data_IF_696275284207
#
_entry.id   IF_696275284207
#
_cell.length_a   1.000
_cell.length_b   1.000
_cell.length_c   1.000
_cell.angle_alpha   90.00
_cell.angle_beta   90.00
_cell.angle_gamma   90.00
#
_symmetry.space_group_name_H-M   'P 1'
#
loop_
_entity.id
_entity.type
_entity.pdbx_description
1 polymer ?
#
# COMPACT_ATOMS: atom_id res chain seq x y z
N UNK A 1 -35.85 5.40 52.39
CA UNK A 1 -37.11 4.35 52.28
C UNK A 1 -37.36 4.21 51.42
N UNK A 2 -36.76 3.73 50.15
CA UNK A 2 -36.77 2.40 49.34
C UNK A 2 -37.07 2.90 48.24
N UNK A 3 -36.66 2.17 47.16
CA UNK A 3 -35.82 1.27 46.92
C UNK A 3 -35.52 1.42 45.32
N UNK A 4 -34.56 1.69 44.58
CA UNK A 4 -33.95 1.33 43.77
C UNK A 4 -34.76 0.27 42.74
N UNK A 5 -35.70 0.61 41.45
CA UNK A 5 -35.52 -0.34 40.19
C UNK A 5 -35.08 0.29 39.00
N UNK A 6 -34.18 -0.29 38.63
CA UNK A 6 -33.38 -0.48 37.40
C UNK A 6 -33.66 -1.63 36.89
N UNK A 7 -34.62 -1.87 36.07
CA UNK A 7 -34.44 -3.14 35.23
C UNK A 7 -33.77 -2.67 33.71
N UNK A 8 -32.43 -3.25 33.78
CA UNK A 8 -32.00 -4.36 33.36
C UNK A 8 -32.20 -5.17 32.08
N UNK A 9 -32.58 -4.56 31.55
CA UNK A 9 -31.98 -5.43 30.13
C UNK A 9 -31.41 -4.18 29.04
N UNK A 10 -30.16 -4.02 29.15
CA UNK A 10 -29.25 -3.54 28.25
C UNK A 10 -28.97 -4.90 27.16
N UNK A 11 -29.60 -5.92 27.15
CA UNK A 11 -28.65 -6.82 26.06
C UNK A 11 -30.24 -7.36 24.96
N UNK A 12 -30.75 -6.03 24.73
CA UNK A 12 -31.52 -6.43 22.92
C UNK A 12 -30.67 -6.11 22.21
N UNK A 13 -30.07 -7.02 21.07
CA UNK A 13 -29.40 -6.33 19.65
C UNK A 13 -30.03 -5.17 19.04
N UNK A 14 -31.34 -4.98 19.42
CA UNK A 14 -32.53 -4.18 18.73
C UNK A 14 -32.22 -2.82 19.05
N UNK A 15 -32.07 -2.64 20.74
CA UNK A 15 -32.13 -1.48 21.35
C UNK A 15 -30.72 -0.66 20.80
N UNK A 16 -29.42 -1.34 20.96
CA UNK A 16 -28.47 -0.62 20.78
C UNK A 16 -28.20 -0.32 19.16
N UNK A 17 -28.85 -1.25 18.08
CA UNK A 17 -29.01 -0.88 16.77
C UNK A 17 -30.18 0.40 16.55
N UNK A 18 -30.79 0.66 17.00
CA UNK A 18 -31.82 1.75 16.89
C UNK A 18 -31.18 3.04 17.60
N UNK A 19 -30.78 2.92 18.54
CA UNK A 19 -29.51 3.67 18.97
C UNK A 19 -28.40 4.47 17.99
N UNK A 20 -27.76 3.25 17.27
CA UNK A 20 -26.79 3.57 16.32
C UNK A 20 -27.46 4.56 14.78
N UNK A 21 -28.57 3.68 14.53
CA UNK A 21 -29.39 4.21 13.38
C UNK A 21 -29.74 6.13 13.56
N UNK A 22 -30.42 6.04 14.89
CA UNK A 22 -30.75 7.15 15.41
C UNK A 22 -29.69 8.76 15.65
N UNK A 23 -28.52 7.85 16.02
CA UNK A 23 -27.32 8.82 16.26
C UNK A 23 -26.74 8.76 14.88
N UNK A 24 -26.61 7.91 14.07
CA UNK A 24 -26.44 8.13 12.71
C UNK A 24 -27.03 8.85 11.93
N UNK A 25 -28.43 9.36 11.92
CA UNK A 25 -29.45 9.94 11.38
C UNK A 25 -29.29 11.69 11.59
N UNK A 26 -28.59 11.82 12.86
CA UNK A 26 -28.47 13.33 13.26
C UNK A 26 -27.54 13.62 12.79
N UNK A 27 -26.02 13.19 12.75
CA UNK A 27 -25.22 13.24 12.38
C UNK A 27 -24.49 13.18 11.27
N UNK A 28 -25.17 14.07 10.66
CA UNK A 28 -24.23 15.09 9.09
C UNK A 28 -25.48 14.78 8.10
N UNK A 29 -26.24 15.43 7.84
CA UNK A 29 -26.69 16.30 6.61
C UNK A 29 -26.00 17.34 6.18
N UNK A 30 -24.62 16.72 5.90
CA UNK A 30 -23.90 17.20 4.93
C UNK A 30 -24.87 17.33 3.24
N UNK A 31 -25.36 18.34 3.01
CA UNK A 31 -25.66 18.78 1.68
C UNK A 31 -24.58 18.84 1.09
N UNK A 32 -24.15 17.72 -0.02
CA UNK A 32 -23.21 17.51 -0.77
C UNK A 32 -23.22 18.97 -1.75
N UNK A 33 -22.53 19.38 -2.01
CA UNK A 33 -22.93 20.97 -2.96
C UNK A 33 -22.93 20.06 -4.31
N UNK A 34 -23.98 20.86 -5.20
CA UNK A 34 -23.82 20.34 -6.30
C UNK A 34 -22.33 20.38 -7.30
N UNK A 35 -22.71 19.16 -7.87
CA UNK A 35 -20.92 18.82 -8.26
C UNK A 35 -20.95 19.70 -9.59
N UNK A 36 -19.74 21.09 -9.45
CA UNK A 36 -19.19 21.22 -10.65
C UNK A 36 -18.30 20.72 -11.08
N UNK A 37 -18.01 19.86 -12.41
CA UNK A 37 -17.55 18.69 -12.53
C UNK A 37 -15.46 19.52 -13.06
N UNK A 38 -15.82 20.46 -13.55
CA UNK A 38 -14.68 21.25 -13.60
C UNK A 38 -13.89 21.57 -12.64
N UNK A 39 -14.46 22.49 -11.63
CA UNK A 39 -13.72 22.10 -10.47
C UNK A 39 -12.85 20.76 -9.82
N UNK A 40 -13.75 19.49 -10.04
CA UNK A 40 -13.25 18.50 -9.52
C UNK A 40 -12.05 17.93 -9.99
N UNK A 41 -12.64 18.48 -11.20
CA UNK A 41 -11.49 17.96 -12.66
C UNK A 41 -10.14 18.66 -12.34
N UNK A 42 -10.56 19.74 -12.08
CA UNK A 42 -8.78 20.87 -11.94
C UNK A 42 -8.24 20.29 -10.60
N UNK A 43 -9.04 19.91 -8.71
CA UNK A 43 -8.38 19.47 -8.07
C UNK A 43 -7.62 18.15 -8.12
N UNK A 44 -8.21 17.03 -9.05
CA UNK A 44 -7.75 16.01 -9.76
C UNK A 44 -6.19 15.96 -10.39
N UNK A 45 -6.54 17.15 -11.13
CA UNK A 45 -5.65 17.45 -12.23
C UNK A 45 -4.50 17.77 -11.14
N UNK A 46 -4.18 18.71 -10.10
CA UNK A 46 -3.68 19.12 -9.28
C UNK A 46 -3.25 18.18 -8.56
N UNK A 47 -3.75 16.58 -7.95
CA UNK A 47 -3.24 15.86 -7.06
C UNK A 47 -2.73 15.04 -7.99
N UNK A 48 -2.52 14.44 -9.60
CA UNK A 48 -2.63 13.81 -10.64
C UNK A 48 -0.50 14.25 -10.35
N UNK A 49 -0.25 15.24 -10.64
CA UNK A 49 0.83 15.76 -11.11
C UNK A 49 1.63 15.22 -9.49
N UNK A 50 1.98 15.42 -8.74
CA UNK A 50 2.99 14.54 -7.38
C UNK A 50 2.67 13.23 -7.39
N UNK A 51 1.44 12.90 -7.97
CA UNK A 51 1.50 11.31 -7.69
C UNK A 51 2.23 10.66 -9.03
N UNK A 52 1.80 11.49 -10.20
CA UNK A 52 2.81 11.09 -11.66
C UNK A 52 4.35 11.26 -10.88
N UNK A 53 4.69 12.53 -10.47
CA UNK A 53 6.01 12.29 -10.16
C UNK A 53 7.14 11.47 -9.65
N UNK A 54 6.19 11.07 -8.04
CA UNK A 54 5.78 9.64 -7.46
C UNK A 54 6.29 8.50 -8.18
N UNK A 55 5.79 8.40 -9.30
CA UNK A 55 5.65 7.26 -10.44
C UNK A 55 6.92 7.26 -11.10
N UNK A 56 7.57 8.33 -11.40
CA UNK A 56 8.34 8.61 -11.87
C UNK A 56 9.87 8.35 -11.51
N UNK A 57 9.72 8.74 -10.05
CA UNK A 57 10.49 8.76 -9.14
C UNK A 57 11.23 7.52 -8.44
N UNK A 58 9.88 6.31 -8.81
CA UNK A 58 10.28 5.18 -7.96
C UNK A 58 10.89 4.06 -9.01
N UNK A 59 10.80 4.79 -10.13
CA UNK A 59 11.44 3.76 -11.36
C UNK A 59 12.76 4.00 -11.73
N UNK A 60 13.16 5.15 -11.29
CA UNK A 60 14.98 6.35 -11.36
C UNK A 60 15.85 5.48 -10.70
N UNK A 61 15.76 4.31 -9.62
CA UNK A 61 16.93 3.88 -8.71
C UNK A 61 17.02 2.62 -9.80
N UNK A 62 16.25 1.40 -10.11
CA UNK A 62 16.02 0.31 -10.70
C UNK A 62 16.66 0.97 -12.49
N UNK A 63 16.80 1.96 -12.57
CA UNK A 63 16.94 2.86 -13.81
C UNK A 63 18.46 3.28 -13.96
N UNK A 64 18.66 3.86 -13.19
CA UNK A 64 20.21 4.29 -12.78
C UNK A 64 20.85 2.96 -12.99
N UNK A 65 20.54 2.14 -11.39
CA UNK A 65 21.49 0.65 -11.34
C UNK A 65 21.64 0.29 -12.27
N UNK A 66 20.99 0.00 -13.72
CA UNK A 66 21.57 -0.65 -14.41
C UNK A 66 22.36 0.11 -15.41
N UNK A 67 22.07 1.73 -15.83
CA UNK A 67 22.95 2.48 -16.43
C UNK A 67 24.21 2.81 -16.01
N UNK A 68 24.70 2.26 -14.07
CA UNK A 68 25.57 2.50 -13.37
C UNK A 68 26.33 1.01 -14.18
N UNK A 69 26.13 -0.32 -14.24
CA UNK A 69 26.70 -1.50 -14.13
C UNK A 69 26.91 -1.78 -15.87
N UNK A 70 26.23 -0.44 -17.01
CA UNK A 70 26.10 -0.45 -17.98
C UNK A 70 27.74 0.28 -18.26
N UNK A 71 28.31 1.18 -17.18
CA UNK A 71 29.11 1.79 -17.28
C UNK A 71 30.57 1.42 -16.95
N UNK A 72 30.49 0.30 -16.30
CA UNK A 72 31.24 -0.43 -15.49
C UNK A 72 32.81 -0.91 -16.25
N UNK A 73 32.66 -0.37 -17.68
CA UNK A 73 33.87 -0.88 -18.67
C UNK A 73 34.64 -1.74 -18.30
N UNK A 74 34.30 -2.45 -19.19
CA UNK A 74 35.37 -3.65 -19.42
C UNK A 74 34.56 -4.99 -20.81
N UNK A 75 35.54 -6.12 -20.93
CA UNK A 75 34.77 -7.20 -21.40
C UNK A 75 33.96 -7.80 -20.94
N UNK A 76 33.87 -7.86 -19.35
CA UNK A 76 32.37 -8.56 -18.71
C UNK A 76 31.41 -7.56 -18.53
N UNK A 77 31.27 -6.28 -18.72
CA UNK A 77 30.23 -5.31 -19.20
C UNK A 77 28.58 -6.04 -19.18
N UNK A 78 28.95 -6.93 -19.97
CA UNK A 78 27.54 -7.73 -20.41
C UNK A 78 26.70 -8.58 -19.39
N UNK A 79 27.82 -8.60 -18.46
CA UNK A 79 27.35 -9.73 -17.24
C UNK A 79 26.92 -8.77 -16.17
N UNK A 80 27.04 -8.01 -16.21
CA UNK A 80 26.80 -6.91 -14.93
C UNK A 80 25.23 -6.17 -15.68
N UNK A 81 25.16 -6.13 -16.52
CA UNK A 81 23.80 -5.30 -17.63
C UNK A 81 22.83 -6.34 -16.58
N UNK A 82 23.58 -7.71 -17.43
CA UNK A 82 22.30 -8.63 -17.61
C UNK A 82 21.72 -8.64 -16.32
N UNK A 83 22.64 -8.92 -14.69
CA UNK A 83 22.58 -9.17 -13.51
C UNK A 83 21.65 -8.36 -12.85
N UNK A 84 22.07 -6.95 -13.20
CA UNK A 84 21.09 -5.67 -12.95
C UNK A 84 20.00 -5.81 -12.92
N UNK A 85 19.82 -5.98 -14.23
CA UNK A 85 18.21 -5.91 -15.41
C UNK A 85 17.41 -7.17 -14.42
N UNK A 86 18.03 -8.53 -14.41
CA UNK A 86 17.39 -9.84 -13.36
C UNK A 86 16.95 -9.23 -11.95
N UNK A 87 17.52 -8.74 -11.50
CA UNK A 87 17.86 -7.75 -9.96
C UNK A 87 16.46 -7.31 -9.99
N UNK A 88 16.56 -6.69 -10.85
CA UNK A 88 15.52 -5.36 -10.83
C UNK A 88 14.23 -5.92 -11.77
N UNK A 89 14.12 -7.07 -12.11
CA UNK A 89 12.88 -7.54 -11.99
C UNK A 89 12.51 -8.65 -11.56
N UNK A 90 13.01 -9.34 -10.91
CA UNK A 90 12.84 -9.56 -9.37
C UNK A 90 12.44 -9.05 -8.80
N UNK A 91 13.10 -7.81 -8.39
CA UNK A 91 12.24 -6.64 -7.26
C UNK A 91 10.82 -6.47 -7.70
N UNK A 92 10.74 -6.43 -8.89
CA UNK A 92 10.00 -6.04 -9.47
C UNK A 92 8.57 -6.35 -9.10
N UNK A 93 8.78 -7.92 -9.62
CA UNK A 93 7.62 -9.06 -9.28
C UNK A 93 7.44 -9.16 -8.33
N UNK A 94 8.77 -9.29 -7.01
CA UNK A 94 8.07 -9.49 -5.46
C UNK A 94 7.97 -8.84 -4.87
N UNK A 95 8.73 -7.62 -4.67
CA UNK A 95 7.83 -6.96 -3.90
C UNK A 95 7.20 -5.58 -4.31
N UNK A 96 7.34 -5.13 -5.66
CA UNK A 96 7.12 -3.73 -6.01
C UNK A 96 5.31 -4.44 -6.42
N UNK A 97 5.46 -5.17 -6.85
CA UNK A 97 3.87 -5.99 -7.07
C UNK A 97 3.01 -6.57 -6.14
N UNK A 98 3.49 -6.86 -5.08
CA UNK A 98 3.07 -6.49 -3.69
C UNK A 98 2.85 -5.49 -2.39
N UNK A 99 3.32 -4.87 -2.80
CA UNK A 99 3.62 -3.35 -2.42
C UNK A 99 2.55 -2.53 -2.78
N UNK A 100 2.37 -3.11 -4.37
CA UNK A 100 1.19 -1.98 -4.60
C UNK A 100 -0.06 -2.34 -4.00
N UNK A 101 -0.28 -3.58 -4.26
CA UNK A 101 -1.31 -4.68 -4.05
C UNK A 101 -1.85 -4.50 -2.82
N UNK A 102 -0.91 -3.90 -1.54
CA UNK A 102 -1.61 -4.19 -0.22
C UNK A 102 -1.48 -2.15 -0.27
N UNK A 103 -0.75 -1.69 -1.02
CA UNK A 103 -1.34 -0.03 -0.97
C UNK A 103 -2.71 0.34 -1.26
N UNK A 104 -3.29 -0.69 -2.50
CA UNK A 104 -4.74 -0.87 -3.18
C UNK A 104 -5.53 -1.08 -2.09
N UNK A 105 -5.29 -2.00 -1.50
CA UNK A 105 -6.06 -2.19 -0.31
C UNK A 105 -6.29 -1.32 0.81
N UNK A 106 -5.29 -0.64 1.23
CA UNK A 106 -5.35 0.66 2.14
C UNK A 106 -5.74 1.89 1.97
N UNK A 107 -5.46 1.98 0.75
CA UNK A 107 -6.21 3.18 -0.20
C UNK A 107 -7.98 3.12 -0.28
N UNK A 108 -8.04 1.94 -0.19
CA UNK A 108 -9.81 1.77 -0.26
C UNK A 108 -10.15 1.50 1.33
N UNK A 109 -9.65 1.13 2.28
CA UNK A 109 -9.76 0.94 3.78
C UNK A 109 -9.19 2.40 3.99
N UNK A 110 -8.82 3.58 3.79
CA UNK A 110 -8.56 4.54 4.43
C UNK A 110 -9.64 5.50 3.43
N UNK A 111 -10.18 5.78 2.58
CA UNK A 111 -11.17 6.02 2.02
C UNK A 111 -12.56 5.25 2.40
N UNK A 112 -12.61 4.48 2.82
CA UNK A 112 -13.96 3.70 3.74
C UNK A 112 -13.97 4.20 4.98
N UNK A 113 -12.83 4.55 5.57
CA UNK A 113 -12.97 4.90 6.71
C UNK A 113 -13.05 6.70 7.08
N UNK A 114 -12.88 7.83 6.07
CA UNK A 114 -12.95 8.42 5.82
C UNK A 114 -13.98 8.81 5.44
N UNK A 115 -14.78 8.44 4.74
CA UNK A 115 -16.54 8.45 4.62
C UNK A 115 -17.09 8.07 5.56
N UNK A 116 -17.24 7.20 5.92
CA UNK A 116 -18.00 6.68 7.27
C UNK A 116 -17.90 7.64 9.08
N UNK A 117 -17.24 8.73 8.65
CA UNK A 117 -16.83 9.60 9.17
C UNK A 117 -15.88 9.56 10.69
N UNK A 118 -15.35 8.14 10.75
CA UNK A 118 -14.81 7.60 11.95
C UNK A 118 -13.62 8.20 12.55
N UNK A 119 -13.02 9.73 12.13
CA UNK A 119 -11.99 10.17 12.00
C UNK A 119 -11.29 10.14 13.02
N UNK A 120 -11.92 9.66 14.62
CA UNK A 120 -11.39 9.59 16.11
C UNK A 120 -10.29 8.29 15.70
N UNK A 121 -10.45 7.44 14.80
CA UNK A 121 -9.97 6.14 15.13
C UNK A 121 -8.64 6.24 14.04
N UNK A 122 -8.78 7.03 12.71
CA UNK A 122 -7.71 6.84 11.56
C UNK A 122 -5.89 6.84 12.15
N UNK A 123 -5.93 7.01 13.74
CA UNK A 123 -4.54 6.29 14.25
C UNK A 123 -4.47 5.21 14.03
N UNK A 124 -5.26 4.71 15.30
CA UNK A 124 -5.45 2.82 15.07
C UNK A 124 -5.13 2.44 13.29
N UNK A 125 -6.35 2.41 12.87
CA UNK A 125 -6.65 2.39 11.42
C UNK A 125 -5.04 2.22 10.65
N UNK A 126 -3.90 3.47 11.09
CA UNK A 126 -3.14 3.74 10.53
C UNK A 126 -2.40 3.32 11.03
N UNK A 127 -1.78 3.08 12.04
CA UNK A 127 -0.84 1.92 12.91
C UNK A 127 -0.83 0.29 12.50
N UNK A 128 -2.57 0.22 12.27
CA UNK A 128 -2.67 -1.27 11.96
C UNK A 128 -1.70 -1.72 10.35
N UNK A 129 -2.30 -0.58 9.49
CA UNK A 129 -1.95 -0.56 8.04
C UNK A 129 -0.53 -0.77 8.18
N UNK A 130 0.34 -0.08 8.85
CA UNK A 130 1.88 -0.42 9.16
C UNK A 130 2.34 -1.17 9.39
N UNK A 131 1.30 -2.06 10.76
CA UNK A 131 1.64 -3.06 10.86
C UNK A 131 1.55 -4.09 10.05
N UNK A 132 0.64 -4.05 9.61
CA UNK A 132 0.55 -5.15 7.84
C UNK A 132 0.90 -5.39 6.92
N UNK A 133 2.01 -3.97 6.78
CA UNK A 133 2.51 -3.63 6.03
C UNK A 133 4.43 -4.22 6.08
N UNK A 134 4.61 -3.82 7.36
CA UNK A 134 5.59 -4.47 8.40
C UNK A 134 5.85 -6.25 8.19
N UNK A 135 4.59 -6.56 8.45
CA UNK A 135 4.49 -8.19 8.64
C UNK A 135 4.94 -8.56 7.31
N UNK A 136 3.67 -7.92 6.36
CA UNK A 136 4.32 -8.28 4.71
C UNK A 136 5.95 -8.04 3.97
N UNK A 137 6.62 -6.98 4.71
CA UNK A 137 8.07 -7.09 4.51
C UNK A 137 8.65 -8.24 4.59
N UNK A 138 8.25 -9.22 5.91
CA UNK A 138 8.70 -10.31 6.03
C UNK A 138 8.93 -11.36 5.37
N UNK A 139 7.55 -11.63 4.35
CA UNK A 139 8.06 -12.71 3.61
C UNK A 139 8.61 -12.31 1.89
N UNK A 140 8.75 -11.20 1.98
CA UNK A 140 9.80 -9.98 0.59
C UNK A 140 10.45 -10.52 0.36
N UNK A 141 11.03 -10.22 2.22
CA UNK A 141 12.24 -10.24 2.21
C UNK A 141 13.16 -11.97 2.35
N UNK A 142 12.27 -12.61 3.06
CA UNK A 142 12.64 -14.29 3.17
C UNK A 142 12.42 -14.74 1.25
N UNK A 143 11.57 -14.54 0.69
CA UNK A 143 11.58 -14.75 -0.82
C UNK A 143 12.72 -14.12 -1.75
N UNK A 144 13.17 -12.47 -1.20
CA UNK A 144 14.50 -12.23 -2.16
C UNK A 144 15.51 -12.49 -1.42
N UNK A 145 15.91 -13.25 0.02
CA UNK A 145 17.05 -13.92 0.36
C UNK A 145 17.34 -15.04 -0.46
N UNK A 146 16.11 -15.57 -1.00
CA UNK A 146 15.79 -17.01 -1.80
C UNK A 146 16.37 -16.38 -3.16
N UNK A 147 16.58 -15.30 -3.33
CA UNK A 147 16.26 -15.09 -4.83
C UNK A 147 17.69 -15.82 -5.94
N UNK A 148 18.67 -16.13 -5.45
CA UNK A 148 20.03 -16.68 -5.61
C UNK A 148 20.00 -18.04 -6.44
N UNK A 149 18.75 -18.89 -5.58
CA UNK A 149 18.77 -20.42 -5.54
C UNK A 149 17.40 -20.52 -6.46
N UNK A 150 16.50 -19.37 -6.49
CA UNK A 150 15.07 -18.91 -7.36
C UNK A 150 16.29 -19.34 -8.91
N UNK A 151 16.90 -18.02 -9.22
CA UNK A 151 17.53 -17.65 -10.42
C UNK A 151 18.49 -19.34 -10.69
N UNK A 152 19.04 -19.68 -10.18
CA UNK A 152 19.66 -20.85 -10.34
C UNK A 152 18.99 -21.98 -10.94
N UNK A 153 17.70 -22.06 -10.20
CA UNK A 153 16.28 -22.73 -10.87
C UNK A 153 15.73 -22.76 -12.34
N UNK A 154 15.71 -21.20 -12.44
CA UNK A 154 15.51 -20.55 -13.62
C UNK A 154 16.37 -21.26 -14.93
N UNK A 155 16.95 -21.90 -14.61
CA UNK A 155 17.90 -22.51 -15.99
C UNK A 155 19.10 -21.14 -16.22
N UNK A 156 19.40 -20.03 -15.43
CA UNK A 156 20.16 -19.28 -15.49
C UNK A 156 21.52 -19.53 -16.00
N UNK A 157 22.27 -20.07 -16.24
CA UNK A 157 23.40 -20.48 -16.14
C UNK A 157 24.53 -19.27 -15.57
N UNK A 158 24.95 -20.04 -14.34
CA UNK A 158 25.98 -19.57 -14.09
C UNK A 158 27.47 -19.20 -14.38
N UNK A 159 27.51 -17.44 -15.36
CA UNK A 159 28.48 -17.01 -14.95
C UNK A 159 28.55 -15.96 -13.96
N UNK A 160 26.94 -15.26 -13.45
CA UNK A 160 27.02 -14.07 -12.57
C UNK A 160 27.15 -14.58 -11.24
N UNK A 161 26.54 -16.02 -10.96
CA UNK A 161 26.76 -16.31 -9.25
C UNK A 161 27.88 -16.65 -9.15
N UNK A 162 29.30 -15.78 -9.79
CA UNK A 162 30.89 -16.13 -8.92
C UNK A 162 30.83 -14.64 -8.29
N UNK A 163 29.85 -13.47 -8.17
CA UNK A 163 30.29 -12.36 -8.40
C UNK A 163 29.56 -11.43 -7.46
N UNK A 164 28.43 -12.06 -6.63
CA UNK A 164 27.35 -11.82 -5.55
C UNK A 164 27.74 -12.72 -4.21
#
# INVERSE_FOLDING_TARGET
>A
MDEKLIPKDSSSPRNSVVAIETLQGDADHHVEPDPEPMEEVRELLKLIVPVTGTTVLEFLPGFVSILLAGNMGGPNTQHYVDAATISVMLLNVTAQSLGLGLASALDTLCSQVYGAKRSDKIGIYFQTGVVVLSVALVPMLVINSFAEPILNLLGQHTHVTYLT
#
